data_IF_730304319736
#
_entry.id   IF_730304319736
#
_cell.length_a   1.000
_cell.length_b   1.000
_cell.length_c   1.000
_cell.angle_alpha   90.00
_cell.angle_beta   90.00
_cell.angle_gamma   90.00
#
_symmetry.space_group_name_H-M   'P 1'
#
loop_
_entity.id
_entity.type
_entity.pdbx_description
1 polymer ?
#
# COMPACT_ATOMS: atom_id res chain seq x y z
N UNK A 1 3.34 26.77 10.55
CA UNK A 1 3.20 26.45 9.48
C UNK A 1 3.01 27.64 8.40
N UNK A 2 3.75 27.87 7.55
CA UNK A 2 3.43 28.52 6.52
C UNK A 2 2.47 27.56 5.16
N UNK A 3 1.70 28.58 4.40
CA UNK A 3 1.05 27.76 3.87
C UNK A 3 1.42 26.61 2.23
N UNK A 4 2.76 26.99 2.15
CA UNK A 4 3.79 25.90 1.50
C UNK A 4 3.89 24.43 2.10
N UNK A 5 3.77 24.28 3.52
CA UNK A 5 3.88 23.34 4.15
C UNK A 5 2.39 22.30 4.19
N UNK A 6 1.18 23.23 3.76
CA UNK A 6 0.12 22.79 4.37
C UNK A 6 -0.17 22.01 2.75
N UNK A 7 0.24 22.51 1.41
CA UNK A 7 0.46 21.82 0.11
C UNK A 7 0.48 20.58 0.34
N UNK A 8 1.88 20.49 1.11
CA UNK A 8 2.50 19.03 1.35
C UNK A 8 2.35 17.81 2.02
N UNK A 9 1.44 18.54 2.74
CA UNK A 9 0.42 17.02 3.88
C UNK A 9 -0.64 17.10 2.80
N UNK A 10 -1.65 17.55 2.43
CA UNK A 10 -2.66 17.03 1.45
C UNK A 10 -2.45 15.99 0.62
N UNK A 11 -1.19 16.43 -0.33
CA UNK A 11 -0.64 15.23 -1.31
C UNK A 11 0.20 14.13 -0.46
N UNK A 12 0.78 14.37 0.36
CA UNK A 12 1.08 13.23 1.16
C UNK A 12 -0.14 12.39 1.89
N UNK A 13 -0.81 12.91 2.40
CA UNK A 13 -2.46 12.30 2.90
C UNK A 13 -2.89 11.86 1.70
N UNK A 14 -3.25 12.42 0.47
CA UNK A 14 -4.47 11.74 -0.90
C UNK A 14 -3.34 10.22 -1.15
N UNK A 15 -2.21 10.04 -1.51
CA UNK A 15 -1.10 9.02 -1.69
C UNK A 15 -1.35 8.28 -0.80
N UNK A 16 -1.74 8.31 0.53
CA UNK A 16 -1.22 7.26 1.45
C UNK A 16 -2.99 6.54 1.96
N UNK A 17 -3.89 7.63 1.73
CA UNK A 17 -5.45 6.96 1.84
C UNK A 17 -6.20 6.71 0.50
N UNK A 18 -5.53 6.29 -0.59
CA UNK A 18 -5.84 5.54 -1.87
C UNK A 18 -6.35 4.40 -1.60
N UNK A 19 -7.10 3.89 -2.43
CA UNK A 19 -7.85 2.72 -2.50
C UNK A 19 -6.82 1.75 -3.98
N UNK A 20 -6.27 3.08 -4.97
CA UNK A 20 -5.56 2.71 -6.02
C UNK A 20 -4.38 2.77 -5.23
N UNK A 21 -3.85 0.89 -6.00
CA UNK A 21 -2.21 0.69 -5.53
C UNK A 21 -1.33 1.18 -6.27
N UNK A 22 -0.17 1.26 -5.56
CA UNK A 22 1.14 2.00 -6.37
C UNK A 22 1.52 0.84 -7.41
N UNK A 23 1.93 1.30 -8.99
CA UNK A 23 3.08 0.14 -9.32
C UNK A 23 4.26 -0.28 -8.35
N UNK A 24 4.74 -1.38 -8.56
CA UNK A 24 6.24 -1.98 -7.68
C UNK A 24 6.78 -2.85 -8.84
N UNK A 25 7.99 -2.77 -8.97
CA UNK A 25 8.85 -3.70 -9.85
C UNK A 25 8.96 -5.47 -9.67
N UNK A 26 8.56 -6.16 -10.83
CA UNK A 26 8.26 -7.77 -10.70
C UNK A 26 9.36 -8.43 -9.16
N UNK A 27 9.15 -9.14 -8.58
CA UNK A 27 9.88 -9.63 -8.16
C UNK A 27 10.83 -10.89 -8.84
N UNK A 28 12.02 -10.94 -8.37
CA UNK A 28 12.78 -12.03 -9.24
C UNK A 28 12.36 -13.39 -8.93
N UNK A 29 12.13 -13.67 -8.05
CA UNK A 29 11.39 -15.12 -7.76
C UNK A 29 10.53 -15.35 -8.30
N UNK A 30 10.07 -14.51 -8.89
CA UNK A 30 8.59 -14.52 -9.71
C UNK A 30 7.29 -14.92 -9.01
N UNK A 31 7.13 -14.81 -7.91
CA UNK A 31 6.21 -15.06 -6.86
C UNK A 31 5.96 -13.54 -5.85
N UNK A 32 4.84 -13.35 -5.25
CA UNK A 32 4.25 -12.44 -4.34
C UNK A 32 3.53 -12.86 -3.05
N UNK A 33 3.23 -12.97 -1.48
CA UNK A 33 2.98 -12.66 -0.77
C UNK A 33 1.93 -12.24 -0.63
N UNK A 34 0.67 -12.61 -0.06
CA UNK A 34 -0.47 -11.32 -0.17
C UNK A 34 -0.48 -11.87 1.48
N UNK A 35 -0.74 -11.03 2.09
CA UNK A 35 -1.60 -11.16 3.81
C UNK A 35 -2.69 -10.34 3.79
N UNK A 36 -3.75 -10.67 4.16
CA UNK A 36 -5.05 -10.28 4.41
C UNK A 36 -5.55 -10.12 5.71
N UNK A 37 -5.60 -9.28 6.31
CA UNK A 37 -6.06 -9.22 7.99
C UNK A 37 -7.18 -8.71 8.09
N UNK A 38 -8.13 -9.32 8.64
CA UNK A 38 -9.63 -9.09 8.74
C UNK A 38 -10.05 -8.00 10.22
N UNK A 39 -11.10 -7.18 10.05
CA UNK A 39 -11.31 -6.48 11.37
C UNK A 39 -11.70 -7.08 12.79
N UNK A 40 -11.52 -8.27 13.09
CA UNK A 40 -11.43 -8.89 14.32
C UNK A 40 -9.71 -8.95 14.29
N UNK A 41 -8.86 -9.42 13.44
CA UNK A 41 -7.41 -9.41 13.45
C UNK A 41 -6.96 -10.76 12.90
N UNK A 42 -8.05 -11.79 12.44
CA UNK A 42 -7.70 -13.15 11.80
C UNK A 42 -6.93 -12.35 10.46
N UNK A 43 -5.98 -13.66 10.41
CA UNK A 43 -4.93 -13.37 9.05
C UNK A 43 -4.45 -14.15 8.27
N UNK A 44 -4.98 -14.49 6.81
CA UNK A 44 -4.19 -14.87 6.36
C UNK A 44 -3.49 -14.90 5.28
N UNK A 45 -2.21 -15.38 4.49
CA UNK A 45 -1.28 -15.67 4.09
C UNK A 45 -1.44 -16.54 2.66
N UNK A 46 -1.32 -16.29 1.59
CA UNK A 46 -1.27 -16.60 0.67
C UNK A 46 0.11 -16.49 -0.55
N UNK A 47 0.97 -17.31 -1.19
CA UNK A 47 1.69 -17.29 -2.03
C UNK A 47 1.09 -17.30 -3.54
N UNK A 48 1.36 -16.10 -4.56
CA UNK A 48 1.25 -16.38 -5.73
C UNK A 48 1.85 -16.57 -6.92
N UNK A 49 2.06 -16.84 -7.93
CA UNK A 49 3.05 -16.79 -9.02
C UNK A 49 2.73 -15.56 -9.70
N UNK A 50 3.94 -14.20 -10.08
CA UNK A 50 3.46 -13.50 -11.49
C UNK A 50 4.45 -13.50 -12.27
#
# INVERSE_FOLDING_TARGET
MSDEDRGSWSEAWETLNSDTSRPFPKPTSGRIAVKVISHLGDEVMKVYRV
#
